data_IF_526429318896
#
_entry.id   IF_526429318896
#
_cell.length_a   1.000
_cell.length_b   1.000
_cell.length_c   1.000
_cell.angle_alpha   90.00
_cell.angle_beta   90.00
_cell.angle_gamma   90.00
#
_symmetry.space_group_name_H-M   'P 1'
#
loop_
_entity.id
_entity.type
_entity.pdbx_description
1 polymer ?
#
# COMPACT_ATOMS: atom_id res chain seq x y z
N UNK A 1 46.72 -7.30 -32.91
CA UNK A 1 46.43 -6.78 -31.45
C UNK A 1 45.68 -5.91 -31.68
N UNK A 2 44.77 -5.18 -32.29
CA UNK A 2 44.16 -3.94 -32.33
C UNK A 2 42.45 -4.44 -32.16
N UNK A 3 41.99 -5.50 -32.82
CA UNK A 3 40.64 -6.25 -33.22
C UNK A 3 40.54 -6.52 -31.47
N UNK A 4 41.10 -6.87 -30.50
CA UNK A 4 40.75 -7.53 -29.24
C UNK A 4 40.59 -6.39 -28.41
N UNK A 5 41.19 -4.77 -28.51
CA UNK A 5 40.69 -4.25 -27.83
C UNK A 5 39.54 -3.40 -28.46
N UNK A 6 38.79 -3.09 -29.60
CA UNK A 6 37.56 -2.61 -29.60
C UNK A 6 36.48 -3.48 -29.04
N UNK A 7 36.34 -5.06 -29.13
CA UNK A 7 35.53 -5.97 -28.00
C UNK A 7 35.87 -5.83 -26.62
N UNK A 8 36.71 -5.36 -26.00
CA UNK A 8 36.81 -5.16 -24.57
C UNK A 8 36.33 -3.44 -24.38
N UNK A 9 36.67 -2.77 -25.04
CA UNK A 9 35.37 -1.17 -25.43
C UNK A 9 34.10 -1.40 -25.21
N UNK A 10 33.80 -2.17 -25.89
CA UNK A 10 32.40 -2.28 -26.61
C UNK A 10 31.50 -2.82 -25.29
N UNK A 11 31.87 -3.38 -24.10
CA UNK A 11 31.12 -3.71 -22.93
C UNK A 11 31.02 -2.75 -21.91
N UNK A 12 31.47 -1.34 -22.10
CA UNK A 12 31.42 -0.28 -20.88
C UNK A 12 30.29 -0.07 -21.19
N UNK A 13 29.42 0.46 -22.19
CA UNK A 13 28.66 1.36 -22.07
C UNK A 13 26.79 1.37 -21.90
N UNK A 14 26.87 -0.20 -21.16
CA UNK A 14 25.17 -0.17 -20.64
C UNK A 14 25.66 0.00 -18.76
N UNK A 15 26.17 1.16 -18.32
CA UNK A 15 25.39 1.14 -17.17
C UNK A 15 24.27 1.77 -17.07
N UNK A 16 22.96 0.83 -17.32
CA UNK A 16 21.63 1.49 -16.95
C UNK A 16 21.71 2.14 -15.84
N UNK A 17 21.79 3.05 -15.56
CA UNK A 17 21.36 3.71 -14.16
C UNK A 17 19.76 3.23 -13.64
N UNK A 18 19.47 2.61 -12.98
CA UNK A 18 18.67 1.71 -12.26
C UNK A 18 18.50 3.20 -10.74
N UNK A 19 17.82 4.02 -11.31
CA UNK A 19 16.86 4.78 -10.20
C UNK A 19 16.24 3.82 -9.43
N UNK A 20 17.14 3.28 -8.27
CA UNK A 20 16.36 2.45 -6.99
C UNK A 20 15.03 3.66 -6.58
N UNK A 21 14.26 3.63 -6.92
CA UNK A 21 12.79 3.71 -6.16
C UNK A 21 12.75 3.89 -4.90
N UNK A 22 12.46 4.36 -3.91
CA UNK A 22 12.38 4.20 -2.41
C UNK A 22 10.80 4.02 -2.43
N UNK A 23 11.03 2.49 -1.48
CA UNK A 23 9.79 2.32 -1.16
C UNK A 23 9.43 1.58 0.59
N UNK A 24 8.31 1.46 0.80
CA UNK A 24 8.53 1.04 2.04
C UNK A 24 6.85 -0.04 2.12
N UNK A 25 6.97 -1.07 2.34
CA UNK A 25 6.05 -2.29 2.94
C UNK A 25 5.15 -2.09 4.28
N UNK A 26 3.97 -1.35 4.66
CA UNK A 26 3.05 -1.22 6.10
C UNK A 26 2.25 -2.07 6.03
N UNK A 27 2.09 -3.14 7.64
CA UNK A 27 1.16 -4.01 7.52
C UNK A 27 0.15 -3.55 8.35
N UNK A 28 -1.45 -3.82 8.82
CA UNK A 28 -1.77 -3.58 9.77
C UNK A 28 -2.94 -4.95 9.24
N UNK A 29 -3.46 -5.13 10.69
CA UNK A 29 -4.41 -6.04 10.74
C UNK A 29 -5.45 -5.92 11.95
N UNK A 30 -6.42 -6.23 11.31
CA UNK A 30 -7.71 -6.09 12.05
C UNK A 30 -8.52 -7.40 12.30
N UNK A 31 -8.85 -7.84 13.71
CA UNK A 31 -9.72 -8.48 14.29
C UNK A 31 -11.35 -8.50 13.66
N UNK A 32 -11.35 -9.31 13.20
CA UNK A 32 -12.76 -9.87 12.61
C UNK A 32 -14.34 -10.90 13.10
N UNK A 33 -13.66 -11.65 14.23
CA UNK A 33 -14.36 -12.83 14.47
C UNK A 33 -15.52 -12.31 14.85
N UNK A 34 -16.15 -11.35 15.38
CA UNK A 34 -17.66 -10.85 15.70
C UNK A 34 -17.97 -10.07 14.52
N UNK A 35 -17.30 -9.92 13.26
CA UNK A 35 -18.26 -9.10 12.40
C UNK A 35 -18.86 -10.06 11.27
N UNK A 36 -19.60 -9.37 11.31
CA UNK A 36 -20.77 -9.75 10.32
C UNK A 36 -20.08 -8.99 8.93
N UNK A 37 -20.54 -7.90 8.91
CA UNK A 37 -20.48 -6.77 7.36
C UNK A 37 -18.83 -5.69 7.43
N UNK A 38 -17.85 -5.81 7.01
CA UNK A 38 -17.31 -4.62 6.67
C UNK A 38 -17.68 -3.69 5.46
N UNK A 39 -17.82 -2.73 6.10
CA UNK A 39 -17.40 -1.67 4.87
C UNK A 39 -16.56 -1.39 4.98
N UNK A 40 -15.52 -0.92 3.52
CA UNK A 40 -14.15 -0.72 2.88
C UNK A 40 -14.43 0.43 2.25
N UNK A 41 -13.90 1.41 2.90
CA UNK A 41 -13.13 3.19 2.45
C UNK A 41 -11.83 3.65 2.56
N UNK A 42 -10.65 2.48 1.74
CA UNK A 42 -9.62 2.55 1.91
C UNK A 42 -9.81 3.87 0.01
N UNK A 43 -9.02 5.18 0.36
CA UNK A 43 -8.49 5.84 -0.14
C UNK A 43 -7.00 5.64 -1.61
N UNK A 44 -6.34 4.43 -0.91
CA UNK A 44 -5.62 3.76 -2.12
C UNK A 44 -5.98 2.97 -2.79
N UNK A 45 -5.28 2.98 -4.02
CA UNK A 45 -5.46 1.72 -5.31
C UNK A 45 -5.50 0.45 -4.43
N UNK A 46 -6.82 -0.61 -4.43
CA UNK A 46 -6.65 -1.84 -3.45
C UNK A 46 -6.97 -2.53 -4.51
N UNK A 47 -6.60 -4.31 -4.08
CA UNK A 47 -6.84 -5.31 -4.30
C UNK A 47 -7.38 -6.31 -3.15
N UNK A 48 -8.40 -7.19 -3.32
CA UNK A 48 -8.77 -7.94 -2.30
C UNK A 48 -8.20 -9.87 -2.97
N UNK A 49 -7.90 -10.19 -2.00
CA UNK A 49 -7.47 -11.88 -2.06
C UNK A 49 -7.92 -12.46 -0.78
N UNK A 50 -8.33 -13.60 -0.99
CA UNK A 50 -8.73 -14.58 0.08
C UNK A 50 -7.37 -15.16 0.73
N UNK A 51 -7.60 -15.38 1.14
CA UNK A 51 -6.70 -16.77 2.68
C UNK A 51 -7.15 -16.98 3.53
N UNK A 52 -6.74 -17.82 4.05
CA UNK A 52 -6.66 -19.00 5.26
C UNK A 52 -6.58 -18.80 6.71
N UNK A 53 -7.07 -17.32 6.79
CA UNK A 53 -6.38 -16.68 7.80
C UNK A 53 -8.09 -16.17 8.69
N UNK A 54 -7.66 -15.65 10.23
CA UNK A 54 -8.78 -15.37 11.02
C UNK A 54 -9.32 -13.97 11.22
N UNK A 55 -7.96 -13.30 10.09
CA UNK A 55 -8.20 -11.84 10.21
C UNK A 55 -7.54 -11.28 9.15
N UNK A 56 -8.59 -9.70 8.78
CA UNK A 56 -7.89 -9.08 7.87
C UNK A 56 -6.42 -8.43 7.96
N UNK A 57 -5.73 -8.34 6.60
CA UNK A 57 -4.47 -7.91 6.75
C UNK A 57 -4.44 -6.89 5.80
N UNK A 58 -4.10 -5.60 5.67
CA UNK A 58 -3.97 -5.01 4.72
C UNK A 58 -2.48 -4.55 4.85
N UNK A 59 -2.00 -4.76 3.73
CA UNK A 59 -0.22 -4.34 3.06
C UNK A 59 -0.58 -3.51 1.80
N UNK A 60 0.26 -2.10 2.87
CA UNK A 60 0.47 -1.05 2.20
C UNK A 60 1.46 -1.06 1.45
N UNK A 61 2.31 -0.44 -0.19
CA UNK A 61 3.22 -0.29 -0.28
C UNK A 61 3.14 0.92 -0.56
N UNK A 62 3.92 1.69 -0.46
CA UNK A 62 4.34 3.07 -0.51
C UNK A 62 5.59 3.50 -1.42
N UNK A 63 5.33 3.69 -2.83
CA UNK A 63 6.76 4.10 -3.57
C UNK A 63 6.58 5.69 -3.36
N UNK A 64 7.91 6.29 -3.25
CA UNK A 64 7.89 7.75 -3.12
C UNK A 64 9.10 8.42 -4.17
N UNK A 65 8.83 9.54 -4.81
CA UNK A 65 9.71 10.19 -5.77
C UNK A 65 9.80 11.03 -5.41
N UNK A 66 10.89 11.56 -5.64
CA UNK A 66 11.81 12.89 -5.46
C UNK A 66 11.81 13.65 -3.51
N UNK A 67 11.82 12.47 -3.32
CA UNK A 67 11.81 12.59 -1.57
C UNK A 67 13.01 11.77 -0.74
N UNK A 68 13.29 12.14 0.40
CA UNK A 68 14.02 11.18 0.98
C UNK A 68 13.61 10.01 1.88
N UNK A 69 14.84 9.02 2.03
CA UNK A 69 14.05 7.61 3.07
C UNK A 69 13.52 8.57 4.02
N UNK A 70 14.18 9.41 4.66
CA UNK A 70 13.99 10.06 6.06
C UNK A 70 12.15 10.70 6.15
N UNK A 71 11.72 11.42 4.90
CA UNK A 71 10.67 11.92 4.23
C UNK A 71 9.71 10.79 4.47
N UNK A 72 9.84 9.84 3.78
CA UNK A 72 9.34 8.55 3.63
C UNK A 72 8.87 8.01 5.14
N UNK A 73 9.85 8.14 5.93
CA UNK A 73 9.92 7.17 7.50
C UNK A 73 9.11 8.07 8.00
N UNK A 74 9.25 9.63 8.44
CA UNK A 74 8.83 10.60 8.94
C UNK A 74 7.06 10.62 8.76
N UNK A 75 6.53 10.43 7.10
CA UNK A 75 5.51 10.18 6.45
C UNK A 75 4.92 9.13 7.55
N UNK A 76 5.33 7.95 7.56
CA UNK A 76 4.45 6.76 8.10
C UNK A 76 4.37 6.83 9.53
N UNK A 77 5.54 7.17 10.14
CA UNK A 77 5.40 7.60 11.62
C UNK A 77 4.04 8.62 11.87
N UNK A 78 3.63 10.16 10.66
CA UNK A 78 2.59 10.13 11.11
C UNK A 78 1.25 9.82 10.92
N UNK A 79 1.57 8.49 10.25
CA UNK A 79 0.29 7.74 10.41
C UNK A 79 -0.71 8.08 8.99
N UNK A 80 0.34 8.63 7.90
CA UNK A 80 -0.37 9.48 6.74
C UNK A 80 -1.37 8.28 5.63
N UNK A 81 -0.21 6.88 5.85
CA UNK A 81 -0.85 5.26 5.32
C UNK A 81 -1.69 4.67 6.40
N UNK A 82 -1.86 5.54 7.32
CA UNK A 82 -2.85 4.29 8.38
C UNK A 82 -4.34 3.87 8.04
N UNK A 83 -4.66 2.92 8.29
CA UNK A 83 -5.83 2.54 8.34
C UNK A 83 -6.29 2.14 9.41
N UNK A 84 -7.57 2.48 9.89
CA UNK A 84 -8.04 2.23 11.12
C UNK A 84 -9.63 2.03 11.24
N UNK A 85 -10.26 0.56 11.90
CA UNK A 85 -11.82 0.23 11.98
C UNK A 85 -12.52 1.09 12.92
N UNK A 86 -13.68 1.33 12.39
CA UNK A 86 -14.21 1.74 13.28
C UNK A 86 -15.30 0.57 13.87
N UNK A 87 -15.65 0.41 15.15
CA UNK A 87 -16.23 -0.85 15.66
C UNK A 87 -17.34 -0.13 16.05
N UNK A 88 -18.01 0.94 16.25
CA UNK A 88 -19.17 1.39 16.93
C UNK A 88 -20.55 1.27 16.63
N UNK A 89 -20.63 0.47 15.41
CA UNK A 89 -21.46 -0.18 14.92
C UNK A 89 -21.79 -1.63 14.43
N UNK A 90 -20.90 -2.50 15.57
CA UNK A 90 -21.12 -3.49 15.63
C UNK A 90 -22.57 -4.01 15.34
N UNK A 91 -22.22 -5.76 14.56
CA UNK A 91 -21.57 -6.49 13.84
C UNK A 91 -21.23 -5.92 12.40
N UNK A 92 -21.60 -4.41 12.26
CA UNK A 92 -21.00 -4.09 10.97
C UNK A 92 -19.99 -3.09 11.04
N UNK A 93 -18.71 -3.37 10.62
CA UNK A 93 -17.49 -2.41 10.76
C UNK A 93 -17.02 -1.57 9.50
N UNK A 94 -16.53 -0.40 9.90
CA UNK A 94 -16.02 0.61 8.74
C UNK A 94 -14.36 0.30 8.95
N UNK A 95 -13.45 -0.13 7.57
CA UNK A 95 -12.17 0.08 7.50
C UNK A 95 -11.95 1.28 6.51
N UNK A 96 -11.00 2.27 7.34
CA UNK A 96 -11.16 3.50 6.30
C UNK A 96 -9.67 3.53 6.60
N UNK A 97 -9.29 4.85 5.38
CA UNK A 97 -7.92 4.96 5.31
C UNK A 97 -7.91 6.30 6.46
N UNK A 98 -7.44 6.81 7.55
CA UNK A 98 -6.78 7.91 8.37
C UNK A 98 -7.20 9.13 7.35
N UNK A 99 -6.39 9.32 6.86
CA UNK A 99 -5.78 10.08 6.21
C UNK A 99 -5.40 10.66 4.30
N UNK A 100 -7.43 10.78 4.10
CA UNK A 100 -7.76 10.14 2.41
C UNK A 100 -7.51 11.37 2.08
N UNK A 101 -7.53 12.44 2.02
CA UNK A 101 -7.09 13.85 1.55
C UNK A 101 -5.73 14.07 1.40
N UNK A 102 -5.05 13.56 1.59
CA UNK A 102 -3.13 13.52 1.86
C UNK A 102 -2.51 14.18 0.42
N UNK A 103 -3.96 13.46 -0.64
CA UNK A 103 -2.85 14.22 -1.71
C UNK A 103 -3.09 15.77 -1.89
N UNK A 104 -3.68 16.47 -1.40
CA UNK A 104 -3.96 17.83 -0.67
C UNK A 104 -2.76 18.73 0.23
N UNK A 105 -1.94 17.46 0.68
CA UNK A 105 -0.88 17.71 2.08
C UNK A 105 0.75 17.15 1.10
N UNK A 106 0.60 17.64 0.16
CA UNK A 106 1.73 17.06 -0.72
C UNK A 106 3.23 17.79 -0.28
N UNK A 107 4.35 17.64 0.28
CA UNK A 107 5.53 17.85 0.40
C UNK A 107 6.10 18.59 -0.47
N UNK A 108 6.98 19.69 0.18
CA UNK A 108 7.83 19.90 -1.39
C UNK A 108 9.21 19.73 -0.43
N UNK A 109 10.27 19.31 -1.46
CA UNK A 109 11.42 19.57 -1.14
C UNK A 109 12.34 20.23 -2.66
N UNK A 110 13.37 20.64 -2.57
CA UNK A 110 14.31 21.13 -3.26
C UNK A 110 14.29 20.89 -4.44
N UNK A 111 13.81 19.29 -4.67
CA UNK A 111 13.99 18.45 -5.76
C UNK A 111 12.28 18.48 -6.85
N UNK A 112 11.57 19.35 -5.88
CA UNK A 112 10.75 19.31 -6.24
C UNK A 112 9.50 18.73 -5.85
N UNK A 113 8.28 18.48 -5.60
CA UNK A 113 7.18 18.15 -4.60
C UNK A 113 6.81 16.65 -4.98
N UNK A 114 7.30 15.91 -3.44
CA UNK A 114 6.62 14.94 -3.22
C UNK A 114 5.65 14.02 -4.48
N UNK A 115 5.86 12.73 -4.95
CA UNK A 115 5.31 11.94 -5.38
C UNK A 115 5.14 10.66 -4.75
N UNK A 116 3.83 10.45 -3.97
CA UNK A 116 3.52 8.90 -3.54
C UNK A 116 2.42 8.47 -4.22
N UNK A 117 2.93 7.29 -4.23
CA UNK A 117 2.28 6.12 -4.21
C UNK A 117 2.00 4.83 -3.85
N UNK A 118 0.86 4.97 -3.35
CA UNK A 118 0.05 3.74 -2.56
C UNK A 118 -0.41 3.24 -2.97
N UNK A 119 0.14 2.00 -2.43
CA UNK A 119 -1.23 0.78 -3.40
C UNK A 119 -1.23 -0.61 -1.76
N UNK A 120 -2.59 -1.06 -1.96
CA UNK A 120 -2.66 -1.55 -0.44
C UNK A 120 -3.22 -2.97 -1.16
N UNK A 121 -2.33 -4.22 -1.02
CA UNK A 121 -3.58 -5.22 -0.85
C UNK A 121 -3.83 -6.08 0.42
N UNK A 122 -5.42 -6.36 0.01
CA UNK A 122 -6.12 -6.33 1.45
C UNK A 122 -6.92 -8.54 1.76
N UNK A 123 -5.56 -8.58 2.37
CA UNK A 123 -5.85 -10.32 2.64
C UNK A 123 -7.24 -10.26 3.32
N UNK A 124 -8.54 -10.94 2.69
CA UNK A 124 -9.48 -11.35 3.92
C UNK A 124 -9.71 -12.92 3.92
N UNK A 125 -10.08 -13.09 5.52
CA UNK A 125 -10.23 -14.60 5.73
C UNK A 125 -11.81 -15.46 4.43
N UNK A 126 -11.42 -16.19 4.33
CA UNK A 126 -12.02 -17.02 3.14
C UNK A 126 -13.61 -17.40 3.87
N UNK A 127 -14.03 -16.68 5.15
CA UNK A 127 -15.46 -16.88 5.51
C UNK A 127 -15.77 -15.71 5.28
N UNK A 128 -15.43 -15.02 4.20
CA UNK A 128 -16.25 -13.73 4.07
C UNK A 128 -15.91 -13.88 2.03
N UNK A 129 -17.57 -12.95 1.76
CA UNK A 129 -17.03 -12.54 0.23
C UNK A 129 -17.64 -10.99 0.25
N UNK A 130 -16.72 -10.73 -1.13
CA UNK A 130 -17.33 -8.83 -1.28
C UNK A 130 -18.18 -8.80 -2.71
N UNK A 131 -18.72 -7.32 -2.50
CA UNK A 131 -19.57 -6.95 -4.00
C UNK A 131 -18.39 -7.19 -4.86
N UNK A 132 -18.97 -7.09 -5.99
CA UNK A 132 -18.23 -6.87 -7.31
C UNK A 132 -17.04 -5.20 -7.33
N UNK A 133 -17.82 -4.02 -6.41
CA UNK A 133 -17.11 -2.71 -6.39
C UNK A 133 -16.22 -3.24 -5.57
N UNK A 134 -16.01 -4.29 -4.75
CA UNK A 134 -15.61 -4.75 -3.88
C UNK A 134 -14.82 -3.60 -2.38
N UNK A 135 -16.70 -3.06 -2.24
CA UNK A 135 -16.61 -1.85 -1.25
C UNK A 135 -17.12 -2.60 0.02
N UNK A 136 -18.12 -3.83 -0.14
CA UNK A 136 -18.85 -4.58 0.92
C UNK A 136 -18.51 -5.49 1.04
N UNK A 137 -17.81 -6.14 2.21
CA UNK A 137 -17.82 -7.82 2.65
C UNK A 137 -18.77 -8.00 3.08
N UNK A 138 -19.58 -9.60 3.53
CA UNK A 138 -20.23 -10.18 4.28
C UNK A 138 -19.61 -11.13 4.63
N UNK A 139 -20.07 -12.09 6.14
CA UNK A 139 -19.34 -13.42 6.44
C UNK A 139 -20.44 -14.05 6.04
N UNK A 140 -20.03 -14.96 5.25
CA UNK A 140 -20.81 -16.40 4.52
C UNK A 140 -21.63 -16.77 5.59
N UNK A 141 -22.83 -17.08 5.49
CA UNK A 141 -23.34 -17.92 6.19
C UNK A 141 -22.74 -19.52 6.66
N UNK A 142 -22.52 -20.09 8.20
CA UNK A 142 -22.78 -21.34 8.29
C UNK A 142 -23.42 -22.25 7.94
#
# INVERSE_FOLDING_TARGET
MFRLLVFLLSFCTFAISAKAQMSRTIYQVFEVDSVKTVNLDIADVYDIYSWAGSTILIETNVQLSHGSPEILDYLIKEGRYDVDMDTTAMPTVRIFTKMPDRKKKRVKTPDGEITELPEAKIFVPDTFTWTNDKKVMTRKPN
#
